data_IF_865107195545
#
_entry.id   IF_865107195545
#
_cell.length_a   1.000
_cell.length_b   1.000
_cell.length_c   1.000
_cell.angle_alpha   90.00
_cell.angle_beta   90.00
_cell.angle_gamma   90.00
#
_symmetry.space_group_name_H-M   'P 1'
#
loop_
_entity.id
_entity.type
_entity.pdbx_description
1 polymer ?
#
# COMPACT_ATOMS: atom_id res chain seq x y z
N UNK A 1 23.54 -24.44 -13.34
CA UNK A 1 21.65 -24.80 -13.14
C UNK A 1 20.83 -23.65 -13.77
N UNK A 2 20.17 -23.68 -14.50
CA UNK A 2 19.09 -22.67 -14.86
C UNK A 2 18.51 -21.94 -13.22
N UNK A 3 18.39 -20.71 -13.14
CA UNK A 3 18.01 -20.28 -11.62
C UNK A 3 15.91 -19.97 -12.89
N UNK A 4 15.13 -20.46 -11.35
CA UNK A 4 13.96 -20.59 -11.99
C UNK A 4 13.65 -19.03 -11.91
N UNK A 5 13.20 -18.71 -13.32
CA UNK A 5 12.55 -17.58 -13.67
C UNK A 5 11.01 -17.80 -13.78
N UNK A 6 10.24 -18.51 -13.63
CA UNK A 6 8.95 -19.11 -14.04
C UNK A 6 8.41 -19.72 -12.83
N UNK A 7 7.05 -20.07 -12.99
CA UNK A 7 6.34 -20.84 -12.16
C UNK A 7 6.61 -22.50 -12.65
N UNK A 8 7.24 -22.40 -13.95
CA UNK A 8 7.15 -23.73 -14.69
C UNK A 8 8.76 -24.22 -14.06
N UNK A 9 9.68 -23.21 -14.60
CA UNK A 9 10.74 -23.24 -13.53
C UNK A 9 11.18 -24.00 -12.46
N UNK A 10 10.15 -23.09 -11.34
CA UNK A 10 10.06 -23.47 -10.33
C UNK A 10 9.73 -25.06 -9.55
N UNK A 11 8.64 -25.56 -10.65
CA UNK A 11 7.53 -26.65 -10.69
C UNK A 11 9.43 -27.94 -10.83
N UNK A 12 9.96 -27.31 -12.00
CA UNK A 12 11.15 -28.06 -12.68
C UNK A 12 11.61 -27.98 -11.23
N UNK A 13 12.51 -26.80 -10.33
CA UNK A 13 12.97 -26.81 -9.92
C UNK A 13 12.85 -28.32 -8.70
N UNK A 14 11.92 -27.75 -8.10
CA UNK A 14 11.12 -28.56 -6.77
C UNK A 14 10.85 -29.95 -6.89
N UNK A 15 10.44 -30.50 -8.17
CA UNK A 15 10.45 -31.78 -8.53
C UNK A 15 11.40 -32.65 -8.89
N UNK A 16 12.89 -32.19 -9.15
CA UNK A 16 14.12 -32.39 -9.05
C UNK A 16 14.58 -32.55 -8.27
N UNK A 17 14.51 -31.44 -7.17
CA UNK A 17 14.79 -31.83 -5.38
C UNK A 17 14.25 -32.92 -5.04
N UNK A 18 13.28 -33.16 -5.47
CA UNK A 18 12.39 -34.61 -5.04
C UNK A 18 12.96 -35.51 -5.64
N UNK A 19 13.96 -35.51 -6.69
CA UNK A 19 14.88 -36.52 -7.15
C UNK A 19 14.22 -37.20 -8.15
N UNK A 20 13.12 -36.37 -9.27
CA UNK A 20 12.91 -36.54 -10.68
C UNK A 20 14.37 -36.44 -11.72
N UNK A 21 14.30 -37.26 -12.53
CA UNK A 21 13.78 -38.47 -13.33
C UNK A 21 14.16 -40.00 -12.80
N UNK A 22 14.69 -39.60 -11.45
CA UNK A 22 15.51 -41.10 -10.58
C UNK A 22 14.17 -41.74 -9.92
N UNK A 23 13.32 -40.82 -9.45
CA UNK A 23 12.19 -41.22 -8.52
C UNK A 23 10.63 -41.01 -9.31
N UNK A 24 9.90 -41.49 -9.70
CA UNK A 24 8.66 -42.11 -9.78
C UNK A 24 7.90 -41.24 -9.54
N UNK A 25 7.47 -39.69 -9.20
CA UNK A 25 6.96 -38.65 -8.25
C UNK A 25 5.30 -39.00 -8.95
N UNK A 26 4.34 -39.41 -8.20
CA UNK A 26 2.88 -39.78 -8.85
C UNK A 26 2.09 -38.31 -8.30
N UNK A 27 2.54 -37.62 -8.40
CA UNK A 27 1.54 -35.85 -8.18
C UNK A 27 1.14 -35.83 -9.54
N UNK A 28 0.02 -34.76 -9.73
CA UNK A 28 -0.57 -34.68 -10.76
C UNK A 28 -0.19 -33.14 -11.05
N UNK A 29 0.01 -32.55 -11.79
CA UNK A 29 0.68 -31.41 -12.72
C UNK A 29 -0.27 -29.78 -11.69
N UNK A 30 -1.66 -30.19 -11.82
CA UNK A 30 -2.62 -28.96 -11.15
C UNK A 30 -2.37 -29.10 -9.58
N UNK A 31 -2.17 -30.42 -9.25
CA UNK A 31 -1.95 -30.47 -7.76
C UNK A 31 -0.24 -29.31 -7.17
N UNK A 32 0.45 -29.35 -7.72
CA UNK A 32 2.02 -28.92 -7.81
C UNK A 32 1.83 -27.26 -7.97
N UNK A 33 0.64 -26.88 -8.97
CA UNK A 33 0.59 -25.43 -9.21
C UNK A 33 -0.13 -24.77 -8.58
N UNK A 34 -1.35 -25.45 -7.96
CA UNK A 34 -2.17 -24.78 -6.92
C UNK A 34 -1.00 -24.89 -5.32
N UNK A 35 -0.42 -25.85 -4.99
CA UNK A 35 0.68 -25.59 -3.54
C UNK A 35 2.02 -24.46 -3.88
N UNK A 36 2.15 -24.24 -5.84
CA UNK A 36 3.02 -23.36 -5.54
C UNK A 36 2.16 -21.73 -5.32
N UNK A 37 0.91 -21.84 -5.63
CA UNK A 37 -0.06 -20.48 -6.06
C UNK A 37 -0.10 -20.14 -4.08
N UNK A 38 -0.36 -21.37 -3.53
CA UNK A 38 0.09 -21.08 -2.06
C UNK A 38 0.88 -20.73 -1.25
N UNK A 39 1.93 -21.14 -1.75
CA UNK A 39 3.88 -20.88 -1.55
C UNK A 39 3.60 -19.62 -1.47
N UNK A 40 3.13 -18.84 -2.72
CA UNK A 40 3.79 -17.55 -3.18
C UNK A 40 2.47 -16.34 -2.17
N UNK A 41 0.91 -16.97 -2.21
CA UNK A 41 0.79 -16.52 -1.01
C UNK A 41 1.27 -16.28 0.50
N UNK A 42 1.63 -17.30 0.54
CA UNK A 42 2.63 -17.18 2.13
C UNK A 42 3.68 -16.60 2.11
N UNK A 43 4.33 -16.39 1.12
CA UNK A 43 5.73 -15.55 0.72
C UNK A 43 5.23 -13.93 0.99
N UNK A 44 3.77 -13.65 0.02
CA UNK A 44 3.90 -12.31 0.10
C UNK A 44 3.00 -11.80 1.46
N UNK A 45 2.62 -12.40 2.44
CA UNK A 45 2.16 -12.39 3.46
C UNK A 45 2.73 -12.43 4.61
N UNK A 46 4.03 -13.20 4.55
CA UNK A 46 4.93 -13.53 5.95
C UNK A 46 6.67 -12.70 5.37
N UNK A 47 6.77 -12.87 3.91
CA UNK A 47 8.25 -12.50 3.69
C UNK A 47 7.99 -10.92 3.64
N UNK A 48 9.33 -10.54 4.22
CA UNK A 48 9.90 -9.11 3.77
C UNK A 48 10.29 -8.78 2.24
N UNK A 49 10.77 -9.60 1.39
CA UNK A 49 10.57 -9.62 0.28
C UNK A 49 9.52 -9.57 -0.89
N UNK A 50 8.41 -10.20 -0.16
CA UNK A 50 6.87 -10.39 -0.86
C UNK A 50 6.11 -8.89 -0.89
N UNK A 51 6.84 -8.27 -0.58
CA UNK A 51 5.77 -6.57 -0.60
C UNK A 51 7.05 -5.65 -0.90
N UNK A 52 6.44 -4.83 -1.91
CA UNK A 52 7.25 -3.14 -1.96
C UNK A 52 6.57 -2.25 -1.69
N UNK A 53 7.15 -1.24 -0.81
CA UNK A 53 6.34 0.29 -0.36
C UNK A 53 6.56 1.14 -1.89
N UNK A 54 5.46 1.44 -2.16
CA UNK A 54 5.48 2.37 -3.40
C UNK A 54 4.50 3.65 -3.13
N UNK A 55 4.72 4.38 -3.97
CA UNK A 55 4.19 5.78 -3.56
C UNK A 55 3.33 5.58 -4.71
N UNK A 56 1.46 5.62 -4.88
CA UNK A 56 0.87 5.60 -5.79
C UNK A 56 0.45 6.88 -5.98
N UNK A 57 0.78 7.37 -7.45
CA UNK A 57 0.05 8.59 -7.93
C UNK A 57 -1.09 8.67 -8.43
N UNK A 58 -2.23 8.94 -7.58
CA UNK A 58 -3.99 9.08 -8.22
C UNK A 58 -4.20 10.39 -8.50
N UNK A 59 -4.53 10.86 -10.03
CA UNK A 59 -5.12 12.20 -10.48
C UNK A 59 -6.91 11.95 -10.07
N UNK A 60 -7.33 12.77 -8.76
CA UNK A 60 -8.67 12.74 -9.11
C UNK A 60 -9.09 13.58 -9.74
N UNK A 61 -10.14 12.56 -10.44
CA UNK A 61 -11.57 12.53 -11.36
C UNK A 61 -12.56 13.26 -11.00
N UNK A 62 -13.19 14.11 -12.03
CA UNK A 62 -14.87 14.35 -11.85
C UNK A 62 -15.37 13.53 -11.08
N UNK A 63 -15.78 12.47 -11.82
CA UNK A 63 -16.62 11.61 -11.89
C UNK A 63 -16.24 10.89 -10.72
N UNK A 64 -15.04 10.61 -9.90
CA UNK A 64 -14.62 10.28 -8.94
C UNK A 64 -15.04 10.72 -7.67
N UNK A 65 -14.92 12.25 -7.84
CA UNK A 65 -15.56 13.29 -6.55
C UNK A 65 -17.18 13.29 -6.85
N UNK A 66 -18.29 13.08 -7.65
CA UNK A 66 -19.09 13.21 -7.68
C UNK A 66 -19.58 11.63 -6.56
N UNK A 67 -19.02 10.60 -7.06
CA UNK A 67 -19.19 9.17 -6.60
C UNK A 67 -18.66 9.25 -5.15
N UNK A 68 -17.65 10.07 -4.63
CA UNK A 68 -17.30 10.10 -3.06
C UNK A 68 -18.41 11.57 -2.55
N UNK A 69 -18.87 12.13 -3.54
CA UNK A 69 -20.31 13.25 -2.85
C UNK A 69 -21.27 12.58 -2.94
N UNK A 70 -21.52 11.46 -3.42
CA UNK A 70 -22.96 10.72 -3.45
C UNK A 70 -23.42 10.56 -2.55
N UNK A 71 -24.84 10.11 -2.59
CA UNK A 71 -25.74 9.50 -1.47
C UNK A 71 -25.07 8.62 -0.43
N UNK A 72 -24.61 8.93 0.82
CA UNK A 72 -24.51 7.41 1.66
C UNK A 72 -25.48 6.35 1.48
N UNK A 73 -25.05 5.00 1.65
CA UNK A 73 -25.54 4.63 1.64
C UNK A 73 -26.07 4.38 3.65
N UNK A 74 -27.46 4.36 3.49
CA UNK A 74 -28.29 3.91 4.91
C UNK A 74 -28.21 2.34 5.24
N UNK A 75 -27.58 1.80 5.65
CA UNK A 75 -27.47 0.03 6.36
C UNK A 75 -28.30 0.64 7.47
N UNK A 76 -29.50 -0.04 7.51
CA UNK A 76 -30.42 -0.80 8.79
C UNK A 76 -29.78 -1.91 9.61
N UNK A 77 -29.12 -1.61 10.37
CA UNK A 77 -28.51 -3.20 11.32
C UNK A 77 -30.11 -3.00 12.48
N UNK A 78 -30.45 -4.25 12.56
CA UNK A 78 -31.27 -4.60 13.68
C UNK A 78 -30.60 -5.24 15.34
N UNK A 79 -30.82 -4.51 16.03
CA UNK A 79 -30.21 -4.92 17.81
C UNK A 79 -30.94 -4.14 18.29
N UNK A 80 -31.12 -5.33 19.35
CA UNK A 80 -31.92 -4.77 20.57
C UNK A 80 -30.86 -4.37 21.94
N UNK A 81 -30.62 -3.24 21.84
CA UNK A 81 -29.81 -2.66 23.01
C UNK A 81 -30.50 -1.55 23.35
N UNK A 82 -30.34 -1.57 24.82
CA UNK A 82 -31.40 -0.48 25.54
C UNK A 82 -32.79 -0.12 25.38
N UNK A 83 -33.86 -1.20 25.01
CA UNK A 83 -35.18 -0.69 24.31
C UNK A 83 -35.28 -0.03 22.80
N UNK A 84 -33.66 0.07 22.35
CA UNK A 84 -34.18 0.56 20.87
C UNK A 84 -34.12 -1.05 20.35
N UNK A 85 -34.86 -1.08 18.70
CA UNK A 85 -34.85 -2.65 18.20
C UNK A 85 -34.58 -2.28 16.88
N UNK A 86 -34.02 -1.07 16.49
CA UNK A 86 -33.35 -0.67 15.01
C UNK A 86 -32.38 0.37 15.22
N UNK A 87 -30.72 0.43 14.82
CA UNK A 87 -30.12 1.81 14.31
C UNK A 87 -30.16 2.04 13.16
N UNK A 88 -30.48 3.17 12.46
CA UNK A 88 -30.11 3.44 10.80
C UNK A 88 -28.51 3.86 11.08
N UNK A 89 -27.78 3.42 10.20
CA UNK A 89 -26.21 3.52 10.10
C UNK A 89 -26.02 4.07 8.63
N UNK A 90 -25.53 5.46 8.51
CA UNK A 90 -24.90 5.71 7.19
C UNK A 90 -23.88 5.57 7.20
N UNK A 91 -23.15 4.99 6.21
CA UNK A 91 -22.13 4.63 5.67
C UNK A 91 -22.20 5.70 4.17
N UNK A 92 -20.61 6.77 4.34
CA UNK A 92 -19.94 7.93 4.17
C UNK A 92 -19.33 6.87 2.40
N UNK A 93 -19.57 6.89 1.35
CA UNK A 93 -19.18 7.15 0.55
C UNK A 93 -17.98 7.34 -0.11
N UNK A 94 -17.34 8.35 0.91
CA UNK A 94 -15.85 8.66 0.88
C UNK A 94 -14.91 7.43 0.76
N UNK A 95 -14.73 6.87 -0.13
CA UNK A 95 -13.97 6.26 -0.68
C UNK A 95 -13.44 5.66 -2.24
N UNK A 96 -12.08 5.73 -2.22
CA UNK A 96 -11.20 5.76 -3.70
C UNK A 96 -11.16 4.31 -3.72
N UNK A 97 -11.70 4.08 -4.88
CA UNK A 97 -11.11 1.96 -5.12
C UNK A 97 -9.24 2.09 -5.53
N UNK A 98 -8.64 1.24 -4.79
CA UNK A 98 -7.30 1.02 -5.49
C UNK A 98 -7.39 -0.21 -5.92
N UNK A 99 -6.31 -0.67 -6.14
CA UNK A 99 -5.46 -2.19 -7.19
C UNK A 99 -6.01 -3.23 -6.46
N UNK A 100 -6.15 -4.49 -5.99
CA UNK A 100 -6.17 -5.27 -5.76
C UNK A 100 -4.91 -5.59 -4.81
N UNK A 101 -3.78 -5.21 -5.65
CA UNK A 101 -2.41 -5.42 -5.43
C UNK A 101 -1.72 -4.91 -4.27
N UNK A 102 -2.69 -4.20 -3.72
CA UNK A 102 -2.47 -3.34 -2.60
C UNK A 102 -2.94 -3.84 -1.37
N UNK A 103 -1.86 -4.13 -0.19
CA UNK A 103 -2.24 -4.83 0.56
C UNK A 103 -2.03 -3.86 1.93
N UNK A 104 -1.87 -3.18 2.31
CA UNK A 104 -1.96 -1.89 2.95
C UNK A 104 -1.53 -0.38 2.40
N UNK A 105 -1.79 0.46 3.07
CA UNK A 105 -2.18 2.18 3.59
C UNK A 105 -1.49 2.98 4.02
N UNK A 106 -0.27 3.30 4.24
CA UNK A 106 0.56 3.95 5.06
C UNK A 106 0.08 5.77 5.51
N UNK A 107 -0.24 6.41 4.27
CA UNK A 107 -0.23 7.55 4.82
C UNK A 107 -0.63 8.25 2.61
N UNK A 108 -1.52 9.40 3.31
CA UNK A 108 -2.21 9.92 2.47
C UNK A 108 -1.44 11.10 1.84
N UNK A 109 -1.17 11.90 1.09
CA UNK A 109 -0.81 12.97 0.81
C UNK A 109 -1.24 13.95 -0.53
N UNK A 110 -1.97 15.21 -0.18
CA UNK A 110 -2.50 16.17 -0.54
C UNK A 110 -1.14 16.81 -1.73
N UNK A 111 -1.29 16.65 -2.73
CA UNK A 111 -0.16 17.35 -3.59
C UNK A 111 -1.27 18.28 -4.56
N UNK A 112 -1.50 19.43 -4.78
CA UNK A 112 -2.25 20.60 -5.51
C UNK A 112 -1.05 20.93 -6.63
N UNK A 113 -1.85 20.66 -7.99
CA UNK A 113 -0.73 21.22 -8.71
C UNK A 113 0.03 22.07 -8.82
N UNK A 114 -0.39 23.03 -8.54
CA UNK A 114 0.37 24.57 -8.27
C UNK A 114 1.29 24.46 -7.21
N UNK A 115 1.72 23.25 -6.08
CA UNK A 115 2.49 23.15 -5.25
C UNK A 115 3.67 22.33 -6.13
N UNK A 116 3.53 21.50 -7.05
CA UNK A 116 4.46 20.89 -8.04
C UNK A 116 5.07 21.77 -8.85
N UNK A 117 4.75 22.84 -9.59
CA UNK A 117 5.25 23.90 -10.14
C UNK A 117 5.95 24.89 -9.66
N UNK A 118 5.51 25.19 -7.93
CA UNK A 118 6.11 25.91 -7.37
C UNK A 118 7.52 25.26 -6.24
N UNK A 119 7.38 23.95 -6.55
CA UNK A 119 8.32 22.83 -5.53
C UNK A 119 9.69 22.85 -5.26
N UNK A 120 10.11 24.15 -6.33
CA UNK A 120 11.57 24.43 -5.90
C UNK A 120 11.55 25.71 -4.63
N UNK A 121 10.37 26.31 -4.69
CA UNK A 121 10.28 27.37 -3.25
C UNK A 121 9.44 27.31 -2.44
N UNK A 122 8.98 25.53 -1.92
CA UNK A 122 8.04 25.22 -1.32
C UNK A 122 8.99 26.01 0.19
N UNK A 123 8.02 26.55 1.64
CA UNK A 123 8.37 26.31 2.82
C UNK A 123 9.21 25.10 3.01
N UNK A 124 8.89 23.60 2.77
CA UNK A 124 9.71 22.28 3.31
C UNK A 124 10.88 22.45 2.43
N UNK A 125 11.02 22.81 1.13
CA UNK A 125 11.92 22.67 0.62
C UNK A 125 13.58 23.31 0.80
N UNK A 126 12.89 24.80 1.09
CA UNK A 126 13.93 25.71 2.00
C UNK A 126 14.46 24.86 3.45
N UNK A 127 13.44 24.94 4.40
CA UNK A 127 13.44 24.26 5.23
C UNK A 127 14.78 23.40 5.27
N UNK A 128 14.37 22.17 4.26
CA UNK A 128 15.64 21.01 4.18
C UNK A 128 16.58 21.63 3.36
N UNK A 129 16.61 22.66 2.73
CA UNK A 129 17.84 23.40 2.27
C UNK A 129 19.02 23.51 3.30
N UNK A 130 18.24 24.65 4.07
CA UNK A 130 18.79 25.09 5.27
C UNK A 130 18.93 23.92 6.18
N UNK A 131 18.92 23.00 6.52
CA UNK A 131 19.53 22.12 7.03
C UNK A 131 20.64 21.27 6.78
N UNK A 132 20.15 21.12 6.06
CA UNK A 132 21.20 20.57 5.00
C UNK A 132 22.63 21.76 4.74
N UNK A 133 22.91 23.27 4.53
CA UNK A 133 23.43 24.03 4.53
C UNK A 133 23.80 24.19 5.86
N UNK A 134 23.28 24.36 6.97
CA UNK A 134 23.58 24.19 8.15
C UNK A 134 24.69 23.15 9.11
N UNK A 135 24.42 21.98 8.26
CA UNK A 135 25.39 20.58 9.03
C UNK A 135 26.68 20.94 9.42
N UNK A 136 27.25 21.46 9.25
CA UNK A 136 28.79 21.93 9.84
C UNK A 136 29.02 23.20 10.58
N UNK A 137 27.95 23.67 11.53
CA UNK A 137 27.93 25.13 11.97
C UNK A 137 27.36 25.12 13.35
N UNK A 138 26.29 24.29 13.73
CA UNK A 138 25.81 24.68 14.67
C UNK A 138 25.81 23.70 16.15
N UNK A 139 25.57 24.09 17.05
CA UNK A 139 24.97 23.78 18.02
C UNK A 139 23.58 22.85 18.35
N UNK A 140 24.39 21.24 18.16
CA UNK A 140 23.22 20.41 18.25
C UNK A 140 22.20 20.34 18.95
N UNK A 141 21.95 21.36 19.95
CA UNK A 141 21.08 21.76 21.28
C UNK A 141 20.07 22.97 20.37
N UNK A 142 20.82 23.99 19.59
CA UNK A 142 19.47 24.48 19.05
C UNK A 142 18.84 24.20 17.70
N UNK A 143 20.10 23.29 17.47
CA UNK A 143 19.17 22.22 15.88
C UNK A 143 18.05 21.29 16.57
N UNK A 144 18.25 20.71 17.67
CA UNK A 144 17.55 19.84 17.64
C UNK A 144 16.14 20.50 18.78
N UNK A 145 16.49 21.53 19.02
CA UNK A 145 15.25 22.71 19.42
C UNK A 145 14.48 23.24 17.97
N UNK A 146 14.92 23.82 17.36
CA UNK A 146 14.24 24.27 15.75
C UNK A 146 13.74 22.98 15.24
N UNK A 147 14.16 22.16 15.24
CA UNK A 147 13.39 20.56 14.27
C UNK A 147 12.36 20.23 15.57
N UNK A 148 12.24 20.45 17.03
CA UNK A 148 11.24 19.73 17.63
C UNK A 148 10.13 20.89 17.80
N UNK A 149 10.40 22.14 17.19
CA UNK A 149 9.58 22.90 17.30
C UNK A 149 8.77 23.47 15.88
N UNK A 150 9.48 22.98 14.41
CA UNK A 150 9.12 22.74 13.26
C UNK A 150 8.17 21.63 13.69
N UNK A 151 8.42 20.57 13.94
CA UNK A 151 7.59 18.66 14.04
C UNK A 151 6.28 19.16 14.77
N UNK A 152 6.08 20.28 15.88
CA UNK A 152 5.36 20.70 16.49
C UNK A 152 4.36 21.83 15.57
N UNK A 153 4.89 22.73 14.54
CA UNK A 153 4.20 23.17 13.77
C UNK A 153 3.68 22.45 12.62
N UNK A 154 4.80 21.67 12.07
CA UNK A 154 4.16 20.70 11.30
C UNK A 154 2.44 19.46 11.65
N UNK A 155 2.57 19.45 13.01
CA UNK A 155 1.50 18.77 13.38
C UNK A 155 0.54 19.28 14.11
N UNK A 156 0.34 20.62 14.08
CA UNK A 156 -0.39 21.79 14.59
C UNK A 156 -1.42 21.98 13.16
N UNK A 157 -0.70 22.32 12.02
CA UNK A 157 -0.66 22.74 10.52
C UNK A 157 -1.12 22.20 9.67
N UNK A 158 -0.91 21.25 9.66
CA UNK A 158 -0.86 19.87 8.79
C UNK A 158 -1.31 18.47 9.70
N UNK A 159 -2.52 18.05 10.29
CA UNK A 159 -3.16 17.06 11.24
C UNK A 159 -2.83 16.16 9.83
N UNK A 160 -2.55 14.88 10.10
CA UNK A 160 -2.80 13.69 9.57
C UNK A 160 -4.30 13.69 9.36
N UNK A 161 -4.45 12.99 8.00
CA UNK A 161 -5.93 12.74 7.61
C UNK A 161 -5.88 11.22 7.70
N UNK A 162 -7.54 11.02 8.53
CA UNK A 162 -7.42 9.57 8.99
C UNK A 162 -8.03 9.27 7.61
N UNK A 163 -7.20 7.57 8.19
CA UNK A 163 -7.65 7.02 6.82
C UNK A 163 -7.37 5.80 7.11
N UNK A 164 -8.61 4.97 6.26
CA UNK A 164 -9.13 3.01 6.38
C UNK A 164 -8.87 2.57 5.32
N UNK A 165 -8.71 1.68 5.36
CA UNK A 165 -7.98 0.80 4.33
C UNK A 165 -8.57 -0.55 4.34
N UNK A 166 -9.64 -1.12 3.48
CA UNK A 166 -10.34 -2.48 3.56
C UNK A 166 -9.63 -3.29 2.40
N UNK A 167 -8.52 -4.09 2.89
CA UNK A 167 -8.07 -4.91 1.82
C UNK A 167 -9.36 -5.43 0.92
N UNK A 168 -9.94 -6.28 1.70
CA UNK A 168 -10.94 -7.38 1.06
C UNK A 168 -11.92 -6.43 0.30
N UNK A 169 -12.24 -5.02 0.30
CA UNK A 169 -12.90 -4.44 -1.02
C UNK A 169 -12.23 -3.86 -1.34
N UNK A 170 -10.95 -3.42 -0.99
CA UNK A 170 -9.70 -2.95 -2.19
C UNK A 170 -10.72 -1.11 -1.95
N UNK A 171 -10.70 -1.06 -0.93
CA UNK A 171 -11.52 0.54 -0.68
C UNK A 171 -10.67 1.56 0.54
N UNK A 172 -10.08 2.20 -0.25
CA UNK A 172 -9.39 3.56 1.10
C UNK A 172 -10.77 4.33 1.14
N UNK A 173 -11.02 3.95 2.59
CA UNK A 173 -11.74 5.43 3.07
C UNK A 173 -10.87 6.89 3.35
N UNK A 174 -11.37 7.99 3.11
CA UNK A 174 -10.51 8.99 3.30
C UNK A 174 -11.73 9.84 4.21
N UNK A 175 -11.09 10.18 5.20
CA UNK A 175 -11.46 11.36 6.01
C UNK A 175 -11.22 13.12 5.50
N UNK A 176 -11.65 12.96 4.17
CA UNK A 176 -10.59 14.46 3.90
C UNK A 176 -12.48 15.21 3.38
N UNK A 177 -12.77 16.80 3.41
CA UNK A 177 -13.78 17.28 2.97
C UNK A 177 -13.67 17.01 0.88
N UNK A 178 -14.08 16.48 0.49
CA UNK A 178 -14.05 15.97 -0.67
C UNK A 178 -14.52 17.68 -1.73
N UNK A 179 -15.69 18.38 -0.86
CA UNK A 179 -16.05 19.79 -1.71
C UNK A 179 -14.38 20.62 -1.59
N UNK A 180 -13.59 20.44 -0.77
CA UNK A 180 -12.48 21.71 -1.22
C UNK A 180 -11.23 20.81 -1.89
N UNK A 181 -11.59 19.31 -2.31
CA UNK A 181 -10.90 18.69 -3.80
C UNK A 181 -11.09 19.44 -4.81
N UNK A 182 -9.76 19.64 -5.25
CA UNK A 182 -9.38 20.84 -6.67
C UNK A 182 -9.72 19.43 -7.96
N UNK A 183 -10.58 19.70 -9.05
CA UNK A 183 -10.09 18.81 -10.02
C UNK A 183 -9.03 18.96 -10.59
N UNK A 184 -8.31 17.46 -10.95
CA UNK A 184 -6.87 17.69 -11.09
C UNK A 184 -5.99 17.47 -9.77
N UNK A 185 -6.50 17.65 -8.79
CA UNK A 185 -5.33 17.35 -7.58
C UNK A 185 -4.83 15.90 -7.54
N UNK A 186 -3.48 15.90 -7.27
CA UNK A 186 -3.17 15.20 -7.03
C UNK A 186 -3.00 14.31 -5.80
N UNK A 187 -3.74 12.97 -5.36
CA UNK A 187 -3.25 12.15 -4.12
C UNK A 187 -1.79 11.35 -4.30
N UNK A 188 -1.25 11.54 -3.59
CA UNK A 188 0.11 10.59 -3.11
C UNK A 188 -0.25 9.79 -2.03
N UNK A 189 -0.37 8.60 -2.36
CA UNK A 189 -0.58 7.44 -1.77
C UNK A 189 0.81 7.01 -1.69
N UNK A 190 1.34 6.40 0.21
CA UNK A 190 2.20 5.68 0.47
C UNK A 190 1.53 4.85 0.98
N UNK A 191 1.91 3.32 -0.10
CA UNK A 191 1.29 2.01 0.14
C UNK A 191 2.15 0.67 0.01
N UNK A 192 1.55 -0.34 0.72
CA UNK A 192 2.47 -1.79 0.38
C UNK A 192 1.77 -2.79 -0.71
N UNK A 193 2.87 -2.64 -2.11
CA UNK A 193 2.43 -3.43 -2.64
C UNK A 193 2.33 -4.92 -2.37
N UNK A 194 1.80 -6.08 -2.96
CA UNK A 194 2.30 -7.65 -3.35
C UNK A 194 3.33 -7.11 -4.41
N UNK A 195 4.56 -8.11 -4.63
CA UNK A 195 5.23 -8.57 -6.04
C UNK A 195 4.54 -9.29 -6.36
N UNK A 196 4.23 -8.77 -8.34
CA UNK A 196 3.57 -9.73 -8.87
C UNK A 196 4.93 -10.50 -9.56
N UNK A 197 4.75 -11.63 -9.68
CA UNK A 197 5.61 -12.77 -9.48
C UNK A 197 5.70 -12.83 -11.43
N UNK A 198 4.33 -12.15 -11.70
CA UNK A 198 4.96 -12.20 -13.37
C UNK A 198 5.65 -10.96 -13.98
N UNK A 199 5.73 -10.25 -13.62
CA UNK A 199 6.67 -8.51 -13.55
C UNK A 199 8.15 -9.06 -13.18
N UNK A 200 7.99 -9.48 -11.73
CA UNK A 200 9.30 -9.58 -11.51
C UNK A 200 9.92 -11.27 -11.35
N UNK A 201 10.50 -11.71 -12.27
CA UNK A 201 10.43 -13.32 -12.69
C UNK A 201 11.94 -13.80 -11.29
N UNK A 202 12.47 -12.78 -11.07
CA UNK A 202 12.72 -13.33 -9.66
C UNK A 202 13.12 -13.70 -8.48
N UNK A 203 11.44 -13.30 -8.08
CA UNK A 203 10.69 -14.08 -7.31
C UNK A 203 10.65 -15.89 -7.32
N UNK A 204 10.53 -15.66 -8.23
CA UNK A 204 10.64 -17.41 -8.29
C UNK A 204 12.48 -18.26 -8.00
N UNK A 205 13.17 -17.18 -7.77
CA UNK A 205 14.45 -17.74 -7.34
C UNK A 205 14.67 -16.93 -6.13
N UNK A 206 13.60 -16.85 -5.26
CA UNK A 206 14.06 -16.60 -3.84
C UNK A 206 14.25 -18.19 -3.31
N UNK A 207 15.29 -17.94 -2.38
CA UNK A 207 16.26 -18.96 -1.43
C UNK A 207 14.66 -19.56 -0.83
N UNK A 208 13.77 -18.49 0.60
CA UNK A 208 12.77 -19.28 0.85
C UNK A 208 11.73 -20.25 -0.15
N UNK A 209 11.48 -19.03 -0.62
CA UNK A 209 10.66 -19.84 -1.58
C UNK A 209 10.52 -21.61 -2.30
N UNK A 210 11.53 -21.05 -2.79
CA UNK A 210 12.11 -22.88 -3.11
C UNK A 210 12.55 -23.49 -1.87
N UNK A 211 12.23 -23.47 -1.11
CA UNK A 211 12.19 -24.24 0.18
C UNK A 211 11.51 -24.63 0.21
N UNK A 212 10.09 -23.63 0.46
CA UNK A 212 9.02 -23.84 1.22
C UNK A 212 8.37 -24.54 0.46
N UNK A 213 8.03 -24.24 -1.37
CA UNK A 213 7.56 -25.02 -2.33
C UNK A 213 8.10 -26.43 -2.38
N UNK A 214 9.46 -26.98 -1.68
CA UNK A 214 9.70 -28.42 -1.68
C UNK A 214 9.70 -29.04 -0.22
N UNK A 215 9.40 -28.27 0.64
CA UNK A 215 8.93 -29.08 1.90
C UNK A 215 7.45 -29.81 1.85
#
# INVERSE_FOLDING_TARGET
MAKPNSKEGLKEYALRKLGKPVLEINVDDDQIDDLIDDAIQIYHERHGEGIDRVFLKHRITEAEKEVMLGNPTTTTATSTFGGLTSVDYTEGSNYLPLPDTIIGVQKVFKMDSSTISAGMFNLKYQIFLNDLYYYGAIDLLNYAMTKSYLETLDYILNPDVQIRFNKKNSRLYLDVNVKELTNDDFLIIDCFRIVDPESETNVYNDVWLKQYTTS
#
